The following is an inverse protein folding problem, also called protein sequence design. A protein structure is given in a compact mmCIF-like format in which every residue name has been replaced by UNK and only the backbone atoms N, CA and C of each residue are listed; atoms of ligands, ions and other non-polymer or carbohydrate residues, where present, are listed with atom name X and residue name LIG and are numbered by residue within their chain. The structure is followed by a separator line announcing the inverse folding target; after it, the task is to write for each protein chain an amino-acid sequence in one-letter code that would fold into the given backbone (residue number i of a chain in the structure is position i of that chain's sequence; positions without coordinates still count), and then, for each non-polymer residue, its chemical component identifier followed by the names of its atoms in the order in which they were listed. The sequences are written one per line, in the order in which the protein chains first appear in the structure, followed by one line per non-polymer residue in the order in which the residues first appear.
data_IF_328284614976
#
_entry.id   IF_328284614976
#
_cell.length_a   1.000
_cell.length_b   1.000
_cell.length_c   1.000
_cell.angle_alpha   90.00
_cell.angle_beta   90.00
_cell.angle_gamma   90.00
#
_symmetry.space_group_name_H-M   'P 1'
#
loop_
_entity.id
_entity.type
_entity.pdbx_description
1 polymer ?
#
# COMPACT_ATOMS: atom_id res chain seq x y z
N UNK A 1 10.50 11.66 0.74
CA UNK A 1 10.93 10.94 2.26
C UNK A 1 10.51 11.28 3.15
N UNK A 2 10.59 12.44 3.68
CA UNK A 2 9.98 12.42 5.16
C UNK A 2 8.14 11.74 5.16
N UNK A 3 7.78 11.60 3.71
CA UNK A 3 6.20 11.15 3.92
C UNK A 3 6.38 9.17 3.80
N UNK A 4 7.40 9.05 3.19
CA UNK A 4 7.05 8.01 3.84
C UNK A 4 7.36 7.49 5.30
N UNK A 5 8.57 7.80 5.89
CA UNK A 5 8.71 7.97 7.16
C UNK A 5 7.27 7.65 7.81
N UNK A 6 6.68 8.79 7.48
CA UNK A 6 4.81 9.59 7.97
C UNK A 6 3.79 8.24 7.51
N UNK A 7 3.82 8.00 6.34
CA UNK A 7 2.99 6.96 6.42
C UNK A 7 3.57 5.85 6.97
N UNK A 8 4.38 5.26 6.72
CA UNK A 8 5.00 3.68 7.85
C UNK A 8 4.59 4.11 9.32
N UNK A 9 4.64 5.05 9.87
CA UNK A 9 4.53 5.56 11.39
C UNK A 9 2.86 5.55 11.91
N UNK A 10 2.57 6.06 11.16
CA UNK A 10 0.91 6.41 10.72
C UNK A 10 0.70 4.72 10.13
N UNK A 11 0.73 3.94 9.61
CA UNK A 11 0.34 2.57 9.31
C UNK A 11 0.22 1.72 10.38
N UNK A 12 1.51 2.10 11.18
CA UNK A 12 1.81 1.34 12.57
C UNK A 12 1.01 1.73 13.78
N UNK A 13 0.79 2.92 13.89
CA UNK A 13 -0.42 3.60 14.70
C UNK A 13 -1.91 2.73 14.85
N UNK A 14 -2.06 3.28 13.33
CA UNK A 14 -3.45 2.56 13.11
C UNK A 14 -3.68 0.52 13.18
N UNK A 15 -2.84 -0.15 12.73
CA UNK A 15 -2.57 -1.15 13.17
C UNK A 15 -1.82 -1.12 14.56
N UNK A 16 -1.76 -0.81 15.43
CA UNK A 16 -1.34 -1.13 16.92
C UNK A 16 -2.86 -0.36 17.67
N UNK A 17 -3.60 1.03 16.90
CA UNK A 17 -5.05 1.52 17.76
C UNK A 17 -6.58 0.52 17.24
N UNK A 18 -6.08 0.05 16.39
CA UNK A 18 -7.42 -1.40 16.22
C UNK A 18 -7.09 -2.80 16.54
N UNK A 19 -5.90 -2.92 16.75
CA UNK A 19 -5.68 -4.63 17.36
C UNK A 19 -6.37 -3.79 18.94
N UNK A 20 -5.34 -3.05 19.66
CA UNK A 20 -6.03 -2.78 21.02
C UNK A 20 -8.11 -2.63 21.18
N UNK A 21 -8.10 -1.79 20.09
CA UNK A 21 -9.78 -2.02 20.36
C UNK A 21 -10.23 -3.07 20.16
N UNK A 22 -9.73 -4.07 19.48
CA UNK A 22 -10.22 -4.70 19.25
C UNK A 22 -11.11 -5.21 17.79
N UNK A 23 -11.15 -4.14 16.84
CA UNK A 23 -11.80 -4.28 15.68
C UNK A 23 -11.02 -4.50 14.62
N UNK A 24 -11.54 -5.10 13.68
CA UNK A 24 -11.08 -5.45 12.95
C UNK A 24 -10.57 -4.61 11.84
N UNK A 25 -9.10 -5.34 11.47
CA UNK A 25 -8.20 -4.49 11.11
C UNK A 25 -8.93 -3.73 9.20
N UNK A 26 -8.68 -2.64 9.16
CA UNK A 26 -9.14 -2.11 7.59
C UNK A 26 -8.25 -2.08 6.51
N UNK A 27 -6.76 -3.04 6.81
CA UNK A 27 -6.15 -3.46 5.64
C UNK A 27 -6.01 -4.82 5.79
N UNK A 28 -6.17 -5.25 4.30
CA UNK A 28 -5.84 -6.97 4.53
C UNK A 28 -4.70 -7.65 5.91
N UNK A 29 -5.80 -8.71 6.16
CA UNK A 29 -4.99 -9.44 7.36
C UNK A 29 -3.96 -10.35 6.55
N UNK A 30 -3.83 -10.66 5.79
CA UNK A 30 -2.96 -11.47 4.93
C UNK A 30 -2.21 -11.36 4.02
N UNK A 31 -0.70 -11.77 4.50
CA UNK A 31 0.35 -10.98 3.31
C UNK A 31 -0.04 -11.19 1.99
N UNK A 32 -0.95 -12.23 1.24
CA UNK A 32 -1.23 -12.16 0.07
C UNK A 32 -2.48 -11.09 -0.41
N UNK A 33 -3.20 -10.75 0.24
CA UNK A 33 -3.72 -9.13 0.05
C UNK A 33 -2.54 -7.80 0.08
N UNK A 34 -1.78 -7.64 0.91
CA UNK A 34 -0.69 -6.47 0.84
C UNK A 34 -0.13 -7.25 -0.80
N UNK A 35 0.59 -8.19 -0.98
CA UNK A 35 1.14 -8.41 -2.10
C UNK A 35 0.28 -7.72 -3.53
N UNK A 36 -0.97 -8.47 -3.57
CA UNK A 36 -2.38 -7.81 -4.10
C UNK A 36 -2.08 -6.21 -4.50
N UNK A 37 -2.27 -5.87 -3.53
CA UNK A 37 -2.61 -4.35 -3.41
C UNK A 37 -0.89 -3.87 -4.21
N UNK A 38 0.35 -4.26 -3.72
CA UNK A 38 1.41 -3.50 -4.48
C UNK A 38 1.62 -4.01 -5.77
N UNK A 39 0.71 -5.17 -6.16
CA UNK A 39 1.26 -5.79 -7.66
C UNK A 39 -0.05 -5.02 -8.11
N UNK A 40 -1.19 -4.44 -7.93
CA UNK A 40 -1.78 -3.41 -8.60
C UNK A 40 -1.33 -1.99 -8.61
N UNK A 41 -0.91 -1.43 -7.91
CA UNK A 41 -0.14 -0.15 -8.01
C UNK A 41 1.59 -0.19 -8.60
N UNK A 42 1.98 -1.64 -8.86
CA UNK A 42 3.27 -1.71 -10.50
C UNK A 42 2.68 -2.29 -11.10
N UNK A 43 1.34 -2.51 -11.68
CA UNK A 43 0.67 -2.75 -12.92
C UNK A 43 0.68 -1.25 -13.52
N UNK A 44 -0.26 -0.55 -12.49
CA UNK A 44 -0.16 1.21 -13.07
C UNK A 44 0.91 1.54 -13.38
N UNK A 45 2.27 1.49 -12.78
CA UNK A 45 3.25 2.16 -13.04
C UNK A 45 4.25 1.76 -14.49
N UNK A 46 3.76 0.28 -14.42
CA UNK A 46 4.00 -0.76 -15.86
C UNK A 46 3.32 0.25 -17.05
N UNK A 47 2.03 0.40 -16.94
CA UNK A 47 1.03 0.91 -17.96
C UNK A 47 1.69 2.25 -18.53
N UNK A 48 2.23 3.27 -17.31
CA UNK A 48 2.49 4.41 -17.27
C UNK A 48 4.36 4.21 -17.98
N UNK A 49 4.31 3.80 -17.41
CA UNK A 49 5.83 3.51 -18.24
C UNK A 49 5.85 3.27 -19.80
N UNK A 50 5.48 1.66 -20.20
CA UNK A 50 4.91 1.75 -21.16
C UNK A 50 4.62 2.12 -22.39
N UNK A 51 3.54 3.08 -21.50
CA UNK A 51 2.66 4.18 -22.55
C UNK A 51 3.57 5.82 -22.84
N UNK A 52 4.89 5.66 -21.66
CA UNK A 52 5.77 6.79 -22.53
C UNK A 52 6.45 6.02 -23.17
N UNK A 53 6.89 5.30 -23.23
CA UNK A 53 8.05 4.28 -24.82
C UNK A 53 6.91 4.45 -25.36
N UNK A 54 5.43 3.64 -25.98
CA UNK A 54 5.23 3.32 -27.21
C UNK A 54 4.36 4.57 -27.63
N UNK A 55 4.03 5.58 -26.32
CA UNK A 55 3.32 7.12 -27.14
C UNK A 55 3.93 8.01 -27.49
N UNK A 56 5.14 7.97 -28.05
CA UNK A 56 6.24 8.85 -29.07
C UNK A 56 5.89 8.62 -30.68
#
# INVERSE_FOLDING_TARGET
MKEIILSLIAGVFVGVLFKIIRLPLPAPPVLTGVIGIFGVYLGGVLVDWASKYFGQ
#
